data_IF_408822008407
#
_entry.id   IF_408822008407
#
_cell.length_a   1.000
_cell.length_b   1.000
_cell.length_c   1.000
_cell.angle_alpha   90.00
_cell.angle_beta   90.00
_cell.angle_gamma   90.00
#
_symmetry.space_group_name_H-M   'P 1'
#
loop_
_entity.id
_entity.type
_entity.pdbx_description
1 polymer ?
#
# COMPACT_ATOMS: atom_id res chain seq x y z
N UNK A 1 -31.22 -9.66 -29.33
CA UNK A 1 -30.79 -8.67 -28.69
C UNK A 1 -29.42 -8.86 -28.04
N UNK A 2 -28.62 -8.20 -28.44
CA UNK A 2 -26.96 -8.31 -28.67
C UNK A 2 -26.79 -8.72 -27.13
N UNK A 3 -25.17 -9.13 -26.92
CA UNK A 3 -24.70 -9.10 -25.69
C UNK A 3 -24.70 -7.51 -25.21
N UNK A 4 -24.40 -6.48 -25.37
CA UNK A 4 -23.94 -5.21 -25.13
C UNK A 4 -25.80 -4.65 -24.88
N UNK A 5 -27.12 -5.14 -25.58
CA UNK A 5 -28.10 -4.25 -25.20
C UNK A 5 -28.49 -4.83 -23.76
N UNK A 6 -28.38 -6.08 -23.93
CA UNK A 6 -28.65 -7.20 -22.37
C UNK A 6 -27.78 -6.41 -21.09
N UNK A 7 -26.58 -6.27 -21.44
CA UNK A 7 -25.99 -5.24 -20.16
C UNK A 7 -26.60 -4.21 -19.47
N UNK A 8 -26.62 -3.34 -20.94
CA UNK A 8 -27.51 -2.49 -20.86
C UNK A 8 -28.58 -2.07 -20.09
N UNK A 9 -29.25 -3.15 -20.84
CA UNK A 9 -30.96 -3.02 -19.93
C UNK A 9 -30.73 -3.36 -18.65
N UNK A 10 -30.19 -4.19 -18.34
CA UNK A 10 -30.00 -5.16 -17.00
C UNK A 10 -29.34 -3.44 -15.92
N UNK A 11 -28.11 -2.82 -16.05
CA UNK A 11 -27.60 -1.84 -15.57
C UNK A 11 -28.41 -0.70 -15.30
N UNK A 12 -29.19 -0.68 -16.51
CA UNK A 12 -30.02 0.92 -16.26
C UNK A 12 -30.87 0.21 -15.42
N UNK A 13 -31.75 -0.59 -15.48
CA UNK A 13 -33.14 -1.49 -14.53
C UNK A 13 -32.15 -1.25 -13.12
N UNK A 14 -31.23 -1.70 -12.89
CA UNK A 14 -30.80 -1.99 -11.48
C UNK A 14 -30.42 -0.41 -10.65
N UNK A 15 -29.87 0.27 -11.85
CA UNK A 15 -29.65 2.00 -10.98
C UNK A 15 -30.86 2.48 -11.14
N UNK A 16 -31.84 2.22 -11.96
CA UNK A 16 -33.27 3.05 -11.38
C UNK A 16 -33.41 2.28 -10.04
N UNK A 17 -33.57 1.06 -10.04
CA UNK A 17 -33.81 0.82 -8.21
C UNK A 17 -32.83 0.83 -7.17
N UNK A 18 -32.07 0.69 -7.44
CA UNK A 18 -30.41 1.53 -6.33
C UNK A 18 -31.35 2.77 -6.41
N UNK A 19 -31.15 3.75 -7.22
CA UNK A 19 -31.46 5.44 -7.14
C UNK A 19 -32.56 5.25 -6.04
N UNK A 20 -33.94 4.59 -6.55
CA UNK A 20 -34.89 4.67 -5.72
C UNK A 20 -35.13 4.60 -4.55
N UNK A 21 -34.36 3.03 -3.99
CA UNK A 21 -34.14 3.07 -2.36
C UNK A 21 -33.48 3.96 -1.73
N UNK A 22 -32.48 5.07 -2.31
CA UNK A 22 -31.93 6.15 -1.51
C UNK A 22 -32.96 7.20 -1.14
N UNK A 23 -32.69 7.59 0.09
CA UNK A 23 -33.18 8.55 0.99
C UNK A 23 -33.21 10.08 -0.30
N UNK A 24 -33.98 10.37 -0.92
CA UNK A 24 -34.60 11.85 -1.42
C UNK A 24 -33.38 11.15 -2.98
N UNK A 25 -33.13 9.77 -3.17
CA UNK A 25 -32.53 9.86 -4.63
C UNK A 25 -33.58 9.97 -5.59
N UNK A 26 -33.35 10.54 -7.01
CA UNK A 26 -33.83 11.12 -8.42
C UNK A 26 -32.74 10.61 -9.02
N UNK A 27 -33.54 10.08 -10.34
CA UNK A 27 -33.05 9.50 -11.20
C UNK A 27 -32.46 10.75 -12.20
N UNK A 28 -30.85 10.86 -12.29
CA UNK A 28 -30.36 12.09 -13.52
C UNK A 28 -29.75 11.41 -14.64
N UNK A 29 -30.66 12.13 -15.71
CA UNK A 29 -30.46 11.81 -16.95
C UNK A 29 -28.40 11.36 -17.12
N UNK A 30 -27.69 12.61 -16.62
CA UNK A 30 -26.46 11.95 -17.12
C UNK A 30 -25.67 10.56 -15.90
N UNK A 31 -26.10 10.63 -15.02
CA UNK A 31 -25.91 9.27 -14.36
C UNK A 31 -26.35 7.88 -15.31
N UNK A 32 -27.52 8.09 -16.00
CA UNK A 32 -28.14 6.89 -16.88
C UNK A 32 -27.45 6.63 -18.03
N UNK A 33 -27.09 7.84 -18.43
CA UNK A 33 -25.87 7.74 -19.39
C UNK A 33 -24.48 8.00 -19.27
N UNK A 34 -24.46 7.39 -18.57
CA UNK A 34 -22.67 6.60 -17.38
C UNK A 34 -22.64 5.37 -17.34
N UNK A 35 -23.86 5.14 -16.99
CA UNK A 35 -24.13 3.66 -16.71
C UNK A 35 -24.16 3.05 -18.14
N UNK A 36 -25.00 3.53 -18.67
CA UNK A 36 -25.19 2.78 -20.31
C UNK A 36 -23.74 2.92 -21.39
N UNK A 37 -23.36 4.15 -21.28
CA UNK A 37 -21.97 3.85 -21.55
C UNK A 37 -20.51 3.05 -20.72
N UNK A 38 -20.62 2.68 -20.17
CA UNK A 38 -19.92 2.00 -19.08
C UNK A 38 -20.28 0.50 -19.31
N UNK A 39 -21.55 -0.03 -19.41
CA UNK A 39 -22.11 -1.06 -19.92
C UNK A 39 -21.90 -1.78 -21.02
N UNK A 40 -21.79 -0.72 -21.61
CA UNK A 40 -21.68 -0.91 -23.09
C UNK A 40 -19.99 -1.18 -23.71
N UNK A 41 -18.97 -0.34 -23.06
CA UNK A 41 -17.87 -0.20 -22.56
C UNK A 41 -17.17 -1.97 -22.74
N UNK A 42 -17.78 -2.16 -20.82
CA UNK A 42 -17.46 -3.52 -20.68
C UNK A 42 -17.97 -4.55 -21.45
N UNK A 43 -18.87 -4.58 -22.30
CA UNK A 43 -19.56 -5.47 -22.98
C UNK A 43 -18.70 -5.33 -24.44
N UNK A 44 -18.40 -4.73 -24.78
CA UNK A 44 -17.20 -4.34 -25.87
C UNK A 44 -15.82 -4.23 -25.56
N UNK A 45 -15.78 -4.71 -24.34
CA UNK A 45 -14.06 -4.46 -23.81
C UNK A 45 -13.16 -3.52 -24.70
N UNK A 46 -13.92 -2.41 -24.40
CA UNK A 46 -13.47 -1.13 -24.95
C UNK A 46 -13.09 -0.16 -23.93
N UNK A 47 -12.22 0.98 -23.85
CA UNK A 47 -11.90 1.82 -22.98
C UNK A 47 -12.66 2.97 -23.35
N UNK A 48 -13.38 3.83 -22.25
CA UNK A 48 -14.62 4.91 -22.12
C UNK A 48 -13.51 5.84 -21.29
N UNK A 49 -13.44 6.85 -21.71
CA UNK A 49 -13.50 8.23 -20.43
C UNK A 49 -14.55 8.75 -20.54
N UNK A 50 -14.72 9.31 -19.24
CA UNK A 50 -15.90 10.02 -18.47
C UNK A 50 -16.05 10.93 -17.87
N UNK A 51 -16.18 12.38 -18.40
CA UNK A 51 -16.47 13.11 -17.60
C UNK A 51 -17.59 14.26 -17.05
N UNK A 52 -17.72 13.76 -15.76
CA UNK A 52 -18.91 13.82 -15.14
C UNK A 52 -18.60 15.31 -14.16
N UNK A 53 -20.05 15.91 -14.05
CA UNK A 53 -19.98 16.87 -13.12
C UNK A 53 -20.20 16.08 -11.80
N UNK A 54 -19.66 17.37 -10.53
CA UNK A 54 -19.98 16.41 -9.09
C UNK A 54 -21.53 16.34 -8.87
N UNK A 55 -21.65 15.14 -8.12
CA UNK A 55 -22.51 15.11 -7.65
C UNK A 55 -23.78 14.79 -8.76
N UNK A 56 -23.36 14.34 -9.64
CA UNK A 56 -24.07 13.34 -11.08
C UNK A 56 -24.70 11.56 -10.66
N UNK A 57 -23.84 11.28 -9.55
CA UNK A 57 -23.68 9.92 -9.13
C UNK A 57 -23.20 9.26 -9.85
N UNK A 58 -21.97 9.39 -10.12
CA UNK A 58 -20.79 8.56 -10.95
C UNK A 58 -20.55 7.21 -10.40
N UNK A 59 -20.52 7.12 -8.79
CA UNK A 59 -20.17 6.04 -8.27
C UNK A 59 -20.81 4.41 -8.37
N UNK A 60 -22.43 4.92 -8.36
CA UNK A 60 -23.13 3.87 -8.97
C UNK A 60 -23.34 4.03 -10.46
N UNK A 61 -23.00 4.86 -11.24
CA UNK A 61 -23.08 4.63 -12.70
C UNK A 61 -21.75 3.86 -13.05
N UNK A 62 -20.87 3.78 -12.12
CA UNK A 62 -19.54 2.93 -12.97
C UNK A 62 -20.24 1.45 -11.93
N UNK A 63 -20.61 1.50 -10.96
CA UNK A 63 -20.37 0.16 -10.05
C UNK A 63 -21.47 -0.49 -10.41
N UNK A 64 -22.70 -0.13 -10.47
CA UNK A 64 -24.10 -0.89 -10.74
C UNK A 64 -23.52 -1.79 -12.47
N UNK A 65 -23.10 -0.98 -13.63
CA UNK A 65 -22.32 -1.76 -14.81
C UNK A 65 -21.65 -2.86 -14.47
N UNK A 66 -20.57 -2.20 -13.70
CA UNK A 66 -19.36 -3.05 -13.04
C UNK A 66 -19.92 -4.47 -12.55
N UNK A 67 -20.43 -4.41 -11.40
CA UNK A 67 -21.23 -5.31 -10.97
C UNK A 67 -22.11 -6.64 -11.50
N UNK A 68 -23.00 -5.59 -12.75
CA UNK A 68 -24.24 -6.57 -13.06
C UNK A 68 -23.61 -7.24 -14.27
N UNK A 69 -22.18 -7.01 -14.65
CA UNK A 69 -21.81 -7.37 -15.69
C UNK A 69 -21.30 -8.80 -15.08
N UNK A 70 -21.14 -9.54 -13.88
CA UNK A 70 -20.58 -10.21 -13.27
C UNK A 70 -18.82 -10.36 -13.38
N UNK A 71 -18.39 -9.62 -13.79
CA UNK A 71 -17.08 -9.78 -14.17
C UNK A 71 -15.83 -9.10 -12.97
N UNK A 72 -14.79 -9.89 -12.34
CA UNK A 72 -13.86 -9.18 -11.15
C UNK A 72 -13.55 -7.90 -11.69
N UNK A 73 -13.52 -7.07 -11.04
CA UNK A 73 -13.45 -5.50 -10.60
C UNK A 73 -12.51 -4.92 -10.12
N UNK A 74 -11.83 -3.99 -10.68
CA UNK A 74 -10.75 -3.42 -9.46
C UNK A 74 -11.53 -2.35 -9.51
N UNK A 75 -11.68 -0.96 -8.48
CA UNK A 75 -11.52 -0.25 -8.47
C UNK A 75 -10.70 0.79 -7.71
N UNK A 76 -9.73 1.18 -8.46
CA UNK A 76 -8.91 2.72 -7.70
C UNK A 76 -9.32 3.88 -8.05
N UNK A 77 -9.01 4.37 -6.51
CA UNK A 77 -9.40 5.44 -6.19
C UNK A 77 -8.12 6.55 -5.89
N UNK A 78 -8.01 7.89 -6.18
CA UNK A 78 -7.50 8.72 -5.91
C UNK A 78 -6.85 8.65 -4.65
N UNK A 79 -7.88 8.81 -3.29
CA UNK A 79 -7.97 9.26 -2.32
C UNK A 79 -8.87 8.10 -1.05
N UNK A 80 -7.80 8.02 -0.15
CA UNK A 80 -8.57 7.53 0.90
C UNK A 80 -9.71 7.55 1.50
N UNK A 81 -10.22 9.04 1.35
CA UNK A 81 -11.39 9.47 1.82
C UNK A 81 -12.47 8.86 1.08
N UNK A 82 -12.11 8.57 -0.46
CA UNK A 82 -12.74 8.24 -1.54
C UNK A 82 -13.20 6.77 -1.41
N UNK A 83 -11.88 6.15 -0.82
CA UNK A 83 -12.00 4.31 -1.08
C UNK A 83 -12.80 3.89 0.41
N UNK A 84 -12.68 4.79 1.44
CA UNK A 84 -13.62 4.59 2.87
C UNK A 84 -15.20 5.03 2.58
N UNK A 85 -15.57 6.01 1.79
CA UNK A 85 -16.77 6.25 1.47
C UNK A 85 -17.27 5.30 0.53
N UNK A 86 -16.67 4.50 -0.57
CA UNK A 86 -17.26 3.25 -1.36
C UNK A 86 -17.14 1.96 -0.09
N UNK A 87 -16.12 2.05 0.37
CA UNK A 87 -16.35 0.45 0.97
C UNK A 87 -17.15 1.04 2.41
N UNK A 88 -17.55 1.78 3.17
CA UNK A 88 -18.20 1.97 4.20
C UNK A 88 -20.00 2.29 4.03
N UNK A 89 -20.15 2.85 2.47
CA UNK A 89 -21.66 3.41 1.94
C UNK A 89 -22.39 2.86 0.72
N UNK A 90 -21.35 3.11 -0.25
CA UNK A 90 -22.04 2.45 -1.15
C UNK A 90 -21.81 1.42 -1.78
N UNK A 91 -20.46 0.81 -1.56
CA UNK A 91 -20.59 -0.87 -2.12
C UNK A 91 -21.92 -1.14 -0.60
N UNK A 92 -22.15 -1.35 0.42
CA UNK A 92 -23.16 -2.10 1.10
C UNK A 92 -24.13 -1.66 0.84
N UNK A 93 -24.62 -0.51 0.50
CA UNK A 93 -25.91 0.13 -0.07
C UNK A 93 -26.31 -0.82 -1.67
N UNK A 94 -25.41 -1.54 -2.32
CA UNK A 94 -25.66 -1.62 -3.30
C UNK A 94 -25.73 -3.06 -2.86
N UNK A 95 -24.71 -3.82 -2.02
CA UNK A 95 -25.33 -5.13 -1.45
C UNK A 95 -26.24 -5.60 -1.12
N UNK A 96 -27.08 -4.93 -0.41
CA UNK A 96 -28.70 -4.48 0.36
C UNK A 96 -29.65 -4.39 -0.68
N UNK A 97 -29.80 -3.71 -1.93
CA UNK A 97 -30.61 -3.45 -2.97
C UNK A 97 -30.13 -4.03 -4.25
N UNK A 98 -28.86 -4.47 -4.23
CA UNK A 98 -29.28 -5.53 -5.91
C UNK A 98 -29.23 -7.03 -5.12
N UNK A 99 -30.56 -7.34 -6.31
CA UNK A 99 -30.95 -8.40 -6.33
C UNK A 99 -29.92 -9.61 -6.73
N UNK A 100 -28.64 -9.72 -6.35
CA UNK A 100 -27.52 -10.64 -6.52
C UNK A 100 -26.53 -10.70 -5.58
N UNK A 101 -26.16 -11.72 -4.74
CA UNK A 101 -24.85 -11.63 -3.89
C UNK A 101 -23.73 -10.94 -4.10
N UNK A 102 -22.42 -10.10 -4.32
CA UNK A 102 -21.97 -9.51 -3.98
C UNK A 102 -21.25 -9.61 -3.29
N UNK A 103 -19.42 -9.88 -3.28
CA UNK A 103 -18.98 -9.72 -2.36
C UNK A 103 -17.59 -8.52 -2.61
N UNK A 104 -16.78 -8.06 -2.08
CA UNK A 104 -16.14 -6.68 -1.73
C UNK A 104 -15.35 -6.69 -0.76
N UNK A 105 -14.12 -6.17 -1.08
CA UNK A 105 -12.87 -6.20 -0.32
C UNK A 105 -12.16 -5.01 -0.59
N UNK A 106 -11.51 -4.27 0.44
CA UNK A 106 -10.98 -3.06 0.36
C UNK A 106 -9.04 -3.99 0.66
N UNK A 107 -8.46 -3.59 -0.01
CA UNK A 107 -7.14 -3.69 -0.19
C UNK A 107 -6.26 -2.58 -0.16
N UNK A 108 -5.21 -2.57 0.84
CA UNK A 108 -4.43 -1.33 0.92
C UNK A 108 -2.33 -1.63 1.10
N UNK A 109 -1.61 -0.90 1.29
CA UNK A 109 -0.13 -1.64 1.49
C UNK A 109 -0.60 -1.61 2.46
N UNK A 110 1.01 -2.83 2.88
CA UNK A 110 0.97 -3.43 4.00
C UNK A 110 1.37 -2.33 4.94
N UNK A 111 1.82 -1.52 5.15
CA UNK A 111 2.13 -0.21 6.36
C UNK A 111 1.25 0.46 6.62
N UNK A 112 -0.63 -0.16 6.10
CA UNK A 112 -2.32 0.40 6.13
C UNK A 112 -2.72 -0.92 8.03
N UNK A 113 -1.81 -1.65 7.60
CA UNK A 113 -2.28 -3.14 8.99
C UNK A 113 -0.92 -2.60 9.90
N UNK A 114 -1.40 -3.16 11.00
CA UNK A 114 -0.73 -3.27 12.42
C UNK A 114 0.00 -4.67 12.19
N UNK A 115 1.16 -4.86 12.30
CA UNK A 115 2.27 -6.22 12.48
C UNK A 115 2.03 -6.63 13.78
N UNK A 116 1.17 -7.55 13.29
CA UNK A 116 1.11 -9.23 14.43
C UNK A 116 2.77 -9.60 15.12
N UNK A 117 3.92 -9.58 14.11
CA UNK A 117 4.78 -9.75 14.48
C UNK A 117 5.48 -8.63 15.53
N UNK A 118 5.05 -7.07 15.42
CA UNK A 118 5.71 -6.06 15.76
C UNK A 118 5.37 -6.29 17.15
N UNK A 119 4.26 -6.28 17.40
CA UNK A 119 2.91 -6.74 18.52
C UNK A 119 3.50 -7.46 19.72
N UNK A 120 3.86 -9.18 18.84
CA UNK A 120 4.70 -9.89 19.55
C UNK A 120 5.88 -9.64 20.11
N UNK A 121 6.85 -9.03 19.30
CA UNK A 121 7.97 -8.34 19.85
C UNK A 121 8.11 -7.14 20.80
N UNK A 122 7.04 -6.24 20.98
CA UNK A 122 6.95 -5.52 21.89
C UNK A 122 6.26 -5.65 22.87
N UNK A 123 5.62 -7.17 23.35
CA UNK A 123 4.93 -7.51 24.18
C UNK A 123 5.81 -8.24 25.36
N UNK A 124 7.04 -9.11 24.32
CA UNK A 124 8.04 -9.96 25.04
C UNK A 124 9.03 -8.99 25.58
N UNK A 125 8.88 -7.83 24.70
CA UNK A 125 10.74 -7.08 25.63
C UNK A 125 10.19 -5.73 25.52
N UNK A 126 9.10 -5.04 26.41
CA UNK A 126 8.83 -3.80 26.54
C UNK A 126 9.61 -2.63 26.53
N UNK A 127 11.35 -2.94 26.85
CA UNK A 127 12.51 -2.23 26.78
C UNK A 127 13.10 -2.28 25.77
N UNK A 128 12.53 -2.70 24.57
CA UNK A 128 12.61 -2.48 23.27
C UNK A 128 13.19 -1.26 22.42
N UNK A 129 11.97 -0.46 23.19
CA UNK A 129 11.47 1.10 22.49
C UNK A 129 12.76 1.71 23.28
N UNK A 130 13.24 1.62 24.35
CA UNK A 130 14.08 2.14 25.32
C UNK A 130 15.62 2.01 24.54
N UNK A 131 15.90 0.88 23.90
CA UNK A 131 17.07 0.82 23.10
C UNK A 131 16.82 1.25 21.42
N UNK A 132 15.94 2.18 20.82
CA UNK A 132 15.72 3.13 19.57
C UNK A 132 16.29 3.98 19.79
N UNK A 133 17.68 4.65 19.05
CA UNK A 133 18.39 5.49 19.03
C UNK A 133 17.34 6.64 18.42
N UNK A 134 17.11 7.43 19.48
CA UNK A 134 15.87 8.59 18.57
C UNK A 134 15.27 9.03 20.29
N UNK A 135 14.10 10.49 19.47
CA UNK A 135 12.97 10.28 20.76
C UNK A 135 12.09 9.03 20.48
N UNK A 136 11.83 8.68 22.18
CA UNK A 136 10.81 7.75 21.89
C UNK A 136 9.67 7.99 21.20
N UNK A 137 8.78 7.01 20.91
CA UNK A 137 7.42 6.88 20.48
C UNK A 137 6.48 7.07 21.69
N UNK A 138 5.25 8.06 21.72
CA UNK A 138 4.15 8.19 22.65
C UNK A 138 3.76 6.93 23.32
N UNK A 139 4.42 6.85 24.80
CA UNK A 139 4.08 5.25 25.47
C UNK A 139 2.80 4.99 25.58
N UNK A 140 1.88 6.09 25.42
CA UNK A 140 0.30 6.33 25.53
C UNK A 140 -0.33 5.99 24.77
N UNK A 141 0.46 6.09 23.02
CA UNK A 141 -0.62 6.35 22.03
C UNK A 141 0.09 4.57 21.74
N UNK A 142 0.88 4.14 21.77
CA UNK A 142 1.51 2.59 21.42
C UNK A 142 0.85 1.93 22.60
N UNK A 143 -0.26 1.84 24.01
CA UNK A 143 -0.34 1.21 24.17
C UNK A 143 -1.87 1.38 23.60
N UNK A 144 -2.34 2.41 23.47
CA UNK A 144 -3.38 2.76 22.60
C UNK A 144 -3.79 1.57 21.51
N UNK A 145 -2.64 1.65 20.56
CA UNK A 145 -2.80 0.76 19.14
C UNK A 145 -2.59 -0.84 20.01
N UNK A 146 -1.86 -1.04 20.65
CA UNK A 146 -1.56 -2.63 21.22
C UNK A 146 -2.97 -2.76 21.88
N UNK A 147 -3.79 -2.03 22.60
CA UNK A 147 -5.16 -2.52 23.12
C UNK A 147 -6.25 -2.74 21.76
N UNK A 148 -6.49 -1.40 20.93
CA UNK A 148 -7.08 -1.76 19.86
C UNK A 148 -6.44 -3.39 18.87
N UNK A 149 -5.29 -3.33 19.02
CA UNK A 149 -4.69 -4.39 17.68
C UNK A 149 -5.16 -5.97 18.60
N UNK A 150 -5.52 -6.06 19.53
CA UNK A 150 -6.00 -7.01 20.56
C UNK A 150 -7.73 -7.35 20.21
N UNK A 151 -8.16 -6.39 19.21
CA UNK A 151 -10.08 -6.08 19.11
C UNK A 151 -10.31 -6.36 17.65
N UNK A 152 -9.48 -5.79 16.83
CA UNK A 152 -9.60 -5.53 15.90
C UNK A 152 -9.95 -6.66 14.99
N UNK A 153 -10.48 -6.90 14.05
CA UNK A 153 -10.70 -8.25 12.99
C UNK A 153 -10.10 -7.76 11.81
N UNK A 154 -9.50 -6.76 11.66
CA UNK A 154 -9.05 -6.51 10.08
C UNK A 154 -7.38 -6.08 10.39
N UNK A 155 -7.20 -5.00 11.53
CA UNK A 155 -6.04 -4.63 12.10
C UNK A 155 -5.94 -3.28 10.67
N UNK A 156 -6.35 -2.53 10.13
CA UNK A 156 -6.63 -1.44 9.68
C UNK A 156 -6.17 -0.44 9.94
N UNK A 157 -5.17 0.48 9.83
CA UNK A 157 -4.76 1.85 10.47
C UNK A 157 -6.57 2.55 10.42
N UNK A 158 -7.53 2.51 9.80
CA UNK A 158 -8.37 3.31 9.68
C UNK A 158 -9.52 3.41 10.49
N UNK A 159 -9.30 2.09 10.67
CA UNK A 159 -10.32 1.72 11.95
C UNK A 159 -10.26 2.04 13.22
N UNK A 160 -8.12 2.33 13.66
CA UNK A 160 -8.11 3.03 14.83
C UNK A 160 -8.61 4.38 15.22
N UNK A 161 -9.19 4.45 16.45
CA UNK A 161 -9.91 5.45 17.09
C UNK A 161 -9.43 6.91 16.94
N UNK A 162 -7.88 6.48 17.27
CA UNK A 162 -7.22 7.75 16.99
C UNK A 162 -6.56 8.07 15.94
N UNK A 163 -5.66 9.18 15.71
CA UNK A 163 -4.58 9.37 14.35
C UNK A 163 -3.15 9.43 15.04
N UNK A 164 -2.77 8.21 14.77
CA UNK A 164 -1.25 7.72 15.10
C UNK A 164 -0.60 8.56 14.51
N UNK A 165 0.86 8.80 15.91
CA UNK A 165 1.86 9.64 15.19
C UNK A 165 2.80 8.56 14.17
N UNK A 166 3.39 9.41 13.53
CA UNK A 166 4.13 8.29 12.08
C UNK A 166 4.98 7.59 13.19
N UNK A 167 5.57 7.70 14.21
CA UNK A 167 6.97 7.07 15.06
C UNK A 167 5.68 6.11 15.88
N UNK A 168 4.97 6.16 16.32
CA UNK A 168 3.73 4.79 17.30
C UNK A 168 3.62 4.39 16.19
N UNK A 169 3.07 4.45 14.82
CA UNK A 169 2.64 3.43 13.99
C UNK A 169 3.66 3.04 13.02
N UNK A 170 4.89 3.57 13.33
CA UNK A 170 5.75 2.90 12.49
C UNK A 170 6.48 1.54 13.71
N UNK A 171 6.51 2.17 14.69
CA UNK A 171 6.64 0.96 15.53
C UNK A 171 6.23 -0.47 16.00
N UNK A 172 4.71 -0.40 15.13
CA UNK A 172 3.31 -1.48 15.72
C UNK A 172 3.48 -1.78 13.88
N UNK A 173 3.69 -1.45 13.00
CA UNK A 173 3.77 -1.63 11.57
C UNK A 173 4.85 -2.09 10.84
N UNK A 174 5.01 -2.36 9.58
CA UNK A 174 6.11 -3.06 8.52
C UNK A 174 5.49 -2.50 7.63
N UNK A 175 6.58 -2.10 6.91
CA UNK A 175 6.19 -1.85 4.89
C UNK A 175 6.76 -2.80 4.42
N UNK A 176 6.34 -3.00 2.64
CA UNK A 176 6.91 -3.86 1.97
C UNK A 176 8.45 -4.27 1.76
N UNK A 177 9.07 -3.29 2.14
CA UNK A 177 10.55 -3.07 2.49
C UNK A 177 11.46 -3.66 3.27
N UNK A 178 10.47 -4.17 4.06
CA UNK A 178 11.20 -5.01 5.25
C UNK A 178 10.46 -5.92 5.82
N UNK A 179 9.11 -6.20 5.01
CA UNK A 179 8.19 -7.41 5.23
C UNK A 179 9.01 -8.72 4.72
N UNK A 180 9.34 -9.94 5.78
CA UNK A 180 9.95 -10.91 5.29
C UNK A 180 8.81 -12.16 3.90
N UNK A 181 7.78 -11.67 4.08
CA UNK A 181 6.30 -12.54 3.72
C UNK A 181 5.55 -13.26 4.97
N UNK A 182 4.67 -13.88 5.09
CA UNK A 182 3.58 -14.49 5.43
C UNK A 182 4.59 -15.94 5.69
N UNK A 183 5.50 -16.70 4.38
CA UNK A 183 5.73 -17.58 4.33
C UNK A 183 7.14 -17.98 5.27
N UNK A 184 7.98 -16.59 5.38
CA UNK A 184 8.92 -16.76 6.29
C UNK A 184 8.85 -16.37 8.10
N UNK A 185 7.51 -15.80 7.79
CA UNK A 185 7.16 -14.82 9.43
C UNK A 185 6.49 -15.20 10.23
N UNK A 186 7.16 -15.93 11.62
CA UNK A 186 6.52 -16.21 12.65
C UNK A 186 4.53 -15.61 12.85
N UNK A 187 4.15 -14.46 12.57
CA UNK A 187 2.62 -14.69 12.46
C UNK A 187 2.35 -14.38 11.23
N UNK A 188 2.66 -15.21 10.16
CA UNK A 188 2.25 -15.37 8.96
C UNK A 188 0.47 -15.22 8.51
N UNK A 189 0.60 -16.62 9.44
CA UNK A 189 -0.90 -17.01 9.49
C UNK A 189 -1.63 -15.98 10.31
N UNK A 190 -1.34 -15.26 11.04
CA UNK A 190 -2.15 -14.26 11.85
C UNK A 190 -2.37 -12.64 11.19
N UNK A 191 -1.45 -12.75 10.08
CA UNK A 191 -1.29 -11.68 9.17
C UNK A 191 -2.42 -10.93 8.77
N UNK A 192 -2.86 -10.02 9.20
CA UNK A 192 -4.14 -8.69 8.90
C UNK A 192 -3.87 -8.67 7.46
N UNK A 193 -2.72 -8.08 6.45
CA UNK A 193 -1.91 -7.86 5.40
C UNK A 193 -2.47 -9.22 4.41
N UNK A 194 -2.33 -10.28 4.85
CA UNK A 194 -1.97 -11.62 4.24
C UNK A 194 -4.02 -11.69 4.18
N UNK A 195 -4.74 -11.66 5.15
CA UNK A 195 -6.18 -11.96 5.48
C UNK A 195 -6.87 -10.81 4.60
N UNK A 196 -6.54 -9.95 4.55
CA UNK A 196 -6.95 -8.47 2.96
C UNK A 196 -6.58 -8.96 2.09
N UNK A 197 -5.44 -9.52 1.69
CA UNK A 197 -4.88 -10.41 0.12
C UNK A 197 -5.63 -11.32 -0.19
N UNK A 198 -6.23 -12.50 1.09
CA UNK A 198 -6.67 -13.08 0.80
C UNK A 198 -8.74 -12.62 0.54
N UNK A 199 -8.92 -12.16 1.08
CA UNK A 199 -10.38 -11.40 0.87
C UNK A 199 -10.50 -10.95 -0.43
N UNK A 200 -9.89 -9.92 -0.94
CA UNK A 200 -9.46 -9.39 -2.17
C UNK A 200 -9.62 -10.72 -3.74
N UNK A 201 -8.59 -11.42 -3.18
CA UNK A 201 -8.59 -12.39 -4.38
C UNK A 201 -9.70 -13.25 -4.14
N UNK A 202 -10.77 -13.47 -2.77
CA UNK A 202 -12.25 -14.13 -3.32
C UNK A 202 -13.23 -12.83 -3.60
N UNK A 203 -13.12 -11.99 -3.62
CA UNK A 203 -13.91 -10.55 -3.98
C UNK A 203 -14.69 -10.56 -5.57
N UNK A 204 -15.73 -10.69 -5.40
CA UNK A 204 -15.61 -9.64 -6.97
C UNK A 204 -15.64 -8.50 -7.14
N UNK A 205 -15.93 -7.36 -6.10
CA UNK A 205 -15.08 -5.91 -6.33
C UNK A 205 -13.96 -5.73 -5.54
N UNK A 206 -13.01 -5.45 -6.11
CA UNK A 206 -11.60 -5.02 -4.78
C UNK A 206 -11.52 -3.46 -5.28
N UNK A 207 -11.19 -2.71 -4.28
CA UNK A 207 -11.14 -1.46 -3.71
C UNK A 207 -9.72 -1.24 -3.17
N UNK A 208 -9.11 -0.54 -4.13
CA UNK A 208 -7.54 -0.31 -4.07
C UNK A 208 -7.66 1.41 -3.85
N UNK A 209 -6.23 1.94 -3.95
CA UNK A 209 -6.01 3.26 -4.41
C UNK A 209 -5.43 3.35 -5.59
N UNK A 210 -5.25 4.22 -6.35
CA UNK A 210 -3.73 4.38 -7.65
C UNK A 210 -2.66 4.12 -7.32
N UNK A 211 -2.38 4.46 -6.12
CA UNK A 211 -0.91 4.28 -6.14
C UNK A 211 -0.75 2.54 -5.97
N UNK A 212 -1.27 1.69 -5.31
CA UNK A 212 -1.58 0.54 -4.95
C UNK A 212 -1.49 -0.18 -6.81
N UNK A 213 -2.62 0.64 -7.86
CA UNK A 213 -3.10 0.14 -8.70
C UNK A 213 -1.74 0.07 -9.70
N UNK A 214 -0.76 1.05 -9.59
CA UNK A 214 0.41 1.60 -10.29
C UNK A 214 1.34 0.64 -9.73
N UNK A 215 1.55 0.43 -8.70
CA UNK A 215 2.46 -0.74 -8.49
C UNK A 215 2.37 -2.10 -8.99
N UNK A 216 0.65 -2.14 -8.97
CA UNK A 216 0.75 -3.84 -9.77
C UNK A 216 1.07 -3.80 -11.19
N UNK A 217 0.68 -2.68 -11.99
CA UNK A 217 0.95 -2.19 -13.12
C UNK A 217 2.61 -3.00 -13.44
N UNK A 218 3.33 -2.13 -12.60
CA UNK A 218 4.70 -1.61 -12.21
C UNK A 218 5.44 -3.06 -12.30
N UNK A 219 4.82 -4.48 -11.29
CA UNK A 219 5.47 -5.52 -10.83
C UNK A 219 4.73 -6.54 -11.88
N UNK A 220 4.39 -6.34 -13.22
CA UNK A 220 3.35 -7.13 -13.96
C UNK A 220 2.09 -8.03 -13.73
N UNK A 221 1.70 -7.58 -13.06
CA UNK A 221 0.16 -7.92 -12.45
C UNK A 221 0.48 -8.70 -10.99
N UNK A 222 1.48 -8.64 -10.05
CA UNK A 222 1.84 -10.10 -9.33
C UNK A 222 0.72 -9.29 -7.65
N UNK A 223 0.60 -8.13 -7.97
CA UNK A 223 -0.27 -7.39 -6.28
C UNK A 223 -1.90 -7.69 -6.04
N UNK A 224 -2.66 -7.19 -7.11
CA UNK A 224 -4.06 -7.52 -7.78
C UNK A 224 -4.65 -9.07 -8.24
N UNK A 225 -5.55 -9.43 -7.78
CA UNK A 225 -6.49 -11.01 -8.24
C UNK A 225 -6.59 -10.57 -10.00
N UNK A 226 -6.57 -11.36 -10.43
CA UNK A 226 -7.19 -11.15 -12.08
C UNK A 226 -8.49 -10.98 -12.20
N UNK A 227 -8.50 -9.59 -12.91
CA UNK A 227 -9.36 -8.81 -13.40
C UNK A 227 -9.69 -8.34 -14.59
N UNK A 228 -11.02 -8.71 -14.83
CA UNK A 228 -11.53 -8.02 -16.46
C UNK A 228 -11.94 -7.04 -16.62
N UNK A 229 -12.18 -6.07 -15.80
CA UNK A 229 -12.66 -4.72 -15.16
C UNK A 229 -11.67 -3.53 -14.46
N UNK A 230 -11.35 -2.54 -15.25
CA UNK A 230 -10.67 -1.35 -13.55
C UNK A 230 -11.39 -0.27 -14.29
N UNK A 231 -11.82 0.02 -13.14
CA UNK A 231 -12.35 1.91 -12.81
C UNK A 231 -11.15 2.66 -12.31
N UNK A 232 -11.10 3.54 -13.07
CA UNK A 232 -10.13 4.59 -12.11
C UNK A 232 -10.80 5.66 -12.09
N UNK A 233 -11.09 5.84 -10.46
CA UNK A 233 -11.86 7.28 -9.63
C UNK A 233 -10.91 8.41 -10.14
N UNK A 234 -11.40 9.58 -10.19
CA UNK A 234 -10.53 10.65 -10.29
C UNK A 234 -9.08 10.02 -11.46
N UNK A 235 -9.58 10.07 -12.47
CA UNK A 235 -8.59 9.25 -13.46
C UNK A 235 -7.32 10.47 -13.97
N UNK A 236 -7.60 12.08 -13.43
CA UNK A 236 -7.16 13.58 -13.51
C UNK A 236 -5.67 13.11 -12.93
N UNK A 237 -5.23 12.35 -11.97
CA UNK A 237 -4.44 12.10 -11.32
C UNK A 237 -3.93 11.04 -11.34
N UNK A 238 -4.18 10.22 -12.54
CA UNK A 238 -3.31 8.71 -12.48
C UNK A 238 -2.27 8.74 -13.09
N UNK A 239 -1.85 9.73 -14.13
CA UNK A 239 -0.68 9.79 -14.95
C UNK A 239 0.78 10.35 -13.92
N UNK A 240 0.42 11.46 -12.96
CA UNK A 240 1.18 11.70 -11.74
C UNK A 240 1.42 10.47 -10.74
N UNK A 241 0.28 9.98 -10.29
CA UNK A 241 0.65 8.63 -9.43
C UNK A 241 1.06 7.49 -9.86
N UNK A 242 1.26 7.11 -11.47
CA UNK A 242 1.35 6.01 -11.99
C UNK A 242 2.94 6.39 -12.32
N UNK A 243 3.39 7.26 -12.92
CA UNK A 243 4.52 8.21 -12.70
C UNK A 243 5.28 7.76 -11.43
N UNK A 244 4.98 8.82 -10.30
CA UNK A 244 5.82 8.34 -8.78
C UNK A 244 5.70 6.92 -8.50
N UNK A 245 4.84 5.83 -9.12
CA UNK A 245 4.91 4.90 -8.52
C UNK A 245 6.18 3.63 -9.39
N UNK A 246 6.60 4.25 -10.66
CA UNK A 246 7.38 3.76 -11.57
C UNK A 246 9.25 3.95 -10.94
N UNK A 247 9.20 5.00 -9.69
CA UNK A 247 10.42 5.73 -9.65
C UNK A 247 10.65 4.94 -7.90
N UNK A 248 12.41 4.89 -7.48
CA UNK A 248 13.00 5.04 -6.10
C UNK A 248 12.98 6.55 -5.17
N UNK A 249 12.64 5.92 -4.16
CA UNK A 249 12.90 7.09 -3.66
C UNK A 249 13.45 6.92 -1.82
N UNK A 250 14.71 7.54 -1.76
CA UNK A 250 16.10 7.22 -1.23
C UNK A 250 16.53 8.60 -0.20
N UNK A 251 15.75 7.91 1.08
CA UNK A 251 16.21 9.13 1.58
C UNK A 251 17.04 9.11 3.26
N UNK A 252 17.73 10.23 3.63
CA UNK A 252 18.75 9.65 4.44
C UNK A 252 17.93 8.89 6.01
N UNK A 253 16.74 9.16 5.77
CA UNK A 253 15.94 8.47 6.62
C UNK A 253 16.02 6.80 6.73
N UNK A 254 16.35 6.52 5.64
CA UNK A 254 16.07 5.09 5.35
C UNK A 254 17.51 4.28 5.78
N UNK A 255 18.64 5.25 5.85
CA UNK A 255 19.50 4.46 5.94
C UNK A 255 19.99 4.57 7.85
N UNK A 256 19.31 5.67 8.53
CA UNK A 256 19.02 5.86 10.01
C UNK A 256 18.63 4.65 10.72
N UNK A 257 17.43 4.35 9.42
CA UNK A 257 16.10 3.40 10.26
C UNK A 257 17.03 1.95 9.40
N UNK A 258 17.32 1.78 8.58
CA UNK A 258 17.93 0.41 8.78
C UNK A 258 19.55 0.43 9.62
N UNK A 259 19.79 1.55 10.20
CA UNK A 259 20.91 1.32 11.50
C UNK A 259 20.89 0.74 12.58
N UNK A 260 19.51 1.55 12.46
CA UNK A 260 19.18 1.24 13.88
C UNK A 260 18.35 -0.32 14.04
N UNK A 261 17.81 -0.94 12.63
CA UNK A 261 17.33 -2.33 13.22
C UNK A 261 18.36 -3.41 13.24
N UNK A 262 19.53 -2.47 12.14
CA UNK A 262 20.79 -3.42 12.38
C UNK A 262 21.42 -3.48 13.77
N UNK A 263 21.02 -2.84 14.57
CA UNK A 263 21.94 -2.42 15.92
C UNK A 263 21.06 -3.39 17.15
N UNK A 264 19.79 -3.44 16.82
CA UNK A 264 19.19 -4.35 17.59
C UNK A 264 19.07 -5.80 17.88
N UNK A 265 20.72 -6.35 16.34
CA UNK A 265 20.81 -7.55 16.13
C UNK A 265 21.80 -7.96 16.55
N UNK A 266 22.88 -7.10 15.35
CA UNK A 266 24.06 -7.11 15.54
C UNK A 266 25.36 -6.29 16.34
N UNK A 267 26.03 -6.86 17.02
CA UNK A 267 26.83 -5.99 18.26
C UNK A 267 28.31 -5.01 17.91
N UNK A 268 28.11 -5.01 16.50
CA UNK A 268 29.55 -4.89 15.64
C UNK A 268 29.18 -2.94 15.92
N UNK A 269 29.42 -1.98 16.92
CA UNK A 269 29.02 -0.80 17.47
C UNK A 269 29.59 -0.10 16.13
N UNK A 270 30.87 -0.33 15.41
CA UNK A 270 31.25 0.65 13.94
C UNK A 270 30.26 0.16 12.48
N UNK A 271 30.24 -0.91 12.82
CA UNK A 271 29.36 -1.62 11.71
C UNK A 271 28.08 -0.56 11.73
N UNK A 272 27.02 -0.83 12.57
CA UNK A 272 25.95 0.46 13.22
C UNK A 272 26.47 1.91 12.74
N UNK A 273 27.23 2.66 13.17
CA UNK A 273 27.97 3.88 13.36
C UNK A 273 27.93 4.05 11.88
N UNK A 274 28.12 3.57 10.96
CA UNK A 274 28.38 3.60 10.06
C UNK A 274 27.58 3.68 9.15
N UNK A 275 26.61 2.89 9.25
CA UNK A 275 25.31 2.42 8.86
C UNK A 275 24.46 4.27 8.95
N UNK A 276 24.61 4.32 10.61
CA UNK A 276 24.18 5.42 10.64
C UNK A 276 24.57 6.79 9.84
N UNK A 277 25.63 7.01 10.09
CA UNK A 277 26.33 8.37 9.23
C UNK A 277 25.83 8.38 7.82
N UNK A 278 25.59 7.66 6.91
CA UNK A 278 25.01 7.39 5.68
C UNK A 278 23.89 8.61 5.24
N UNK A 279 23.51 8.12 6.38
CA UNK A 279 22.14 9.25 6.31
C UNK A 279 22.48 10.85 6.70
N UNK A 280 23.00 11.12 7.52
CA UNK A 280 23.78 12.93 7.40
C UNK A 280 24.54 12.82 6.20
N UNK A 281 25.27 11.70 5.77
CA UNK A 281 26.40 12.03 4.39
C UNK A 281 25.42 12.48 3.25
N UNK A 282 24.15 11.38 3.13
CA UNK A 282 23.60 11.44 1.61
C UNK A 282 22.40 12.83 1.37
N UNK A 283 22.23 13.50 3.03
CA UNK A 283 21.23 14.40 3.55
C UNK A 283 22.15 15.59 2.59
N UNK A 284 23.72 15.66 2.88
CA UNK A 284 24.89 16.63 2.55
C UNK A 284 24.89 16.66 1.09
N UNK A 285 25.02 15.39 0.61
CA UNK A 285 25.47 15.09 -0.94
C UNK A 285 24.27 15.53 -1.83
N UNK A 286 23.57 15.93 -1.29
CA UNK A 286 21.93 16.13 -2.34
C UNK A 286 21.59 17.18 -2.08
N UNK A 287 22.03 18.06 -1.29
CA UNK A 287 21.87 19.73 -0.56
C UNK A 287 21.61 20.66 -2.11
N UNK A 288 22.39 20.44 -2.31
CA UNK A 288 22.68 21.59 -3.68
C UNK A 288 21.80 21.52 -4.23
N UNK A 289 21.13 20.13 -4.70
CA UNK A 289 19.87 19.50 -5.77
C UNK A 289 18.65 19.69 -5.41
N UNK A 290 18.29 20.05 -3.92
CA UNK A 290 16.81 20.44 -3.25
C UNK A 290 16.36 20.94 -4.48
N UNK A 291 14.62 20.60 -4.75
CA UNK A 291 13.96 20.87 -5.60
C UNK A 291 14.35 21.24 -7.51
N UNK A 292 15.58 20.49 -7.28
CA UNK A 292 15.84 20.24 -8.97
C UNK A 292 15.43 18.44 -9.46
N UNK A 293 15.13 19.04 -10.99
CA UNK A 293 14.91 17.69 -11.32
C UNK A 293 16.72 17.28 -11.79
N UNK A 294 17.20 16.24 -11.58
CA UNK A 294 18.39 15.84 -12.00
C UNK A 294 18.04 14.90 -13.02
N UNK A 295 18.80 15.02 -14.65
CA UNK A 295 18.99 14.68 -15.06
C UNK A 295 20.31 13.79 -15.80
N UNK A 296 20.36 12.18 -15.87
CA UNK A 296 20.91 11.16 -15.94
C UNK A 296 21.74 10.85 -15.03
N UNK A 297 22.83 10.38 -15.41
CA UNK A 297 23.82 9.71 -13.76
C UNK A 297 24.03 10.44 -12.84
N UNK A 298 23.88 9.99 -11.85
CA UNK A 298 24.42 10.25 -10.63
C UNK A 298 25.89 10.56 -10.45
N UNK A 299 26.26 12.04 -10.20
CA UNK A 299 27.85 12.33 -10.02
C UNK A 299 27.95 12.72 -8.86
N UNK A 300 29.54 13.54 -8.66
CA UNK A 300 29.81 14.29 -7.55
C UNK A 300 29.65 13.32 -6.58
N UNK A 301 29.83 14.21 -5.18
CA UNK A 301 29.39 13.82 -3.64
C UNK A 301 27.89 12.51 -3.82
N UNK A 302 27.30 12.84 -4.47
CA UNK A 302 25.79 11.76 -4.19
C UNK A 302 26.46 10.16 -4.75
N UNK A 303 27.02 10.35 -5.85
CA UNK A 303 27.82 9.11 -6.61
C UNK A 303 28.68 8.19 -5.42
N UNK A 304 29.49 9.46 -4.79
CA UNK A 304 30.75 9.06 -3.64
C UNK A 304 29.87 8.35 -2.33
N UNK A 305 28.87 8.78 -2.45
CA UNK A 305 28.07 8.27 -0.83
C UNK A 305 27.31 6.93 -1.64
N UNK A 306 26.84 6.92 -2.43
CA UNK A 306 26.16 5.79 -3.12
C UNK A 306 26.94 4.48 -3.13
N UNK A 307 28.37 4.91 -3.62
CA UNK A 307 29.13 3.67 -3.72
C UNK A 307 29.80 3.11 -1.91
N UNK A 308 29.48 4.20 -1.54
CA UNK A 308 29.90 3.80 -0.09
C UNK A 308 28.88 3.05 0.71
N UNK A 309 27.56 3.30 0.54
CA UNK A 309 26.38 2.70 1.09
C UNK A 309 26.20 1.09 0.58
N UNK A 310 26.53 1.39 -0.83
CA UNK A 310 27.01 -0.34 -1.09
C UNK A 310 27.68 -0.96 -0.07
N UNK A 311 28.90 -0.45 -0.43
CA UNK A 311 29.87 -1.16 0.55
C UNK A 311 29.57 -1.62 1.85
N UNK A 312 28.82 -0.21 2.78
CA UNK A 312 28.74 -0.58 4.13
C UNK A 312 27.42 -1.55 4.51
N UNK A 313 26.21 -1.37 3.66
CA UNK A 313 25.10 -2.41 3.27
C UNK A 313 25.50 -3.61 3.06
N UNK A 314 26.58 -4.01 2.01
CA UNK A 314 27.49 -5.61 1.82
C UNK A 314 27.85 -6.02 3.45
N UNK A 315 28.84 -5.03 4.04
CA UNK A 315 29.12 -5.64 5.22
C UNK A 315 28.18 -5.85 5.99
N UNK A 316 26.98 -5.06 6.41
CA UNK A 316 25.93 -5.21 7.11
C UNK A 316 24.93 -6.66 6.85
N UNK A 317 24.72 -7.03 5.55
CA UNK A 317 24.17 -7.99 5.08
C UNK A 317 25.01 -9.36 5.27
N UNK A 318 26.32 -8.77 5.57
CA UNK A 318 27.54 -10.33 5.91
C UNK A 318 27.16 -10.64 7.34
N UNK A 319 27.43 -9.41 7.89
CA UNK A 319 27.10 -9.63 9.41
C UNK A 319 25.73 -9.96 9.96
N UNK A 320 24.25 -9.57 9.36
CA UNK A 320 23.15 -10.25 9.80
C UNK A 320 23.13 -11.92 8.99
N UNK A 321 23.73 -12.34 8.64
CA UNK A 321 23.79 -13.16 7.36
C UNK A 321 24.84 -14.25 8.64
N UNK A 322 25.44 -13.86 9.20
CA UNK A 322 26.54 -14.63 10.59
C UNK A 322 25.65 -15.09 11.67
N UNK A 323 24.62 -14.05 12.00
CA UNK A 323 23.70 -14.53 13.49
C UNK A 323 22.81 -15.61 13.01
N UNK A 324 23.28 -16.23 14.09
CA UNK A 324 22.26 -17.49 14.44
C UNK A 324 20.94 -18.13 14.05
N UNK A 325 20.17 -18.49 13.14
CA UNK A 325 18.98 -18.66 13.40
C UNK A 325 18.21 -18.72 14.69
N UNK A 326 18.96 -19.82 15.56
CA UNK A 326 18.59 -20.26 17.13
C UNK A 326 18.92 -19.23 18.27
N UNK A 327 19.02 -18.38 18.13
CA UNK A 327 18.66 -16.96 18.65
C UNK A 327 17.62 -17.18 19.79
N UNK A 328 17.15 -16.78 20.84
CA UNK A 328 16.27 -17.07 21.84
C UNK A 328 15.53 -15.70 21.30
N UNK A 329 14.18 -16.18 21.57
CA UNK A 329 12.88 -14.94 20.84
C UNK A 329 12.44 -14.60 19.77
N UNK A 330 12.21 -13.26 19.30
CA UNK A 330 11.84 -13.38 18.11
C UNK A 330 13.23 -12.54 17.49
N UNK A 331 14.45 -13.12 17.61
CA UNK A 331 15.81 -12.45 16.64
C UNK A 331 15.93 -13.28 15.47
N UNK A 332 15.43 -14.43 15.19
CA UNK A 332 14.85 -14.79 13.91
C UNK A 332 13.94 -13.75 12.66
N UNK A 333 12.82 -13.33 13.54
CA UNK A 333 12.13 -12.59 12.77
C UNK A 333 12.72 -11.22 12.52
N UNK A 334 13.70 -10.68 13.09
CA UNK A 334 14.19 -9.09 13.42
C UNK A 334 15.20 -9.43 12.27
N UNK A 335 15.89 -10.28 12.49
CA UNK A 335 16.89 -10.84 11.23
C UNK A 335 16.40 -10.35 9.81
N UNK A 336 15.75 -11.63 10.02
CA UNK A 336 14.62 -11.78 8.73
C UNK A 336 14.19 -9.81 7.79
N UNK A 337 13.79 -9.59 8.72
CA UNK A 337 13.55 -8.07 8.28
C UNK A 337 14.39 -7.66 8.42
N UNK A 338 15.34 -7.05 8.75
CA UNK A 338 16.61 -6.63 8.27
C UNK A 338 17.53 -6.98 7.17
N UNK A 339 17.60 -7.49 7.38
CA UNK A 339 18.21 -8.54 5.72
C UNK A 339 17.08 -7.90 4.26
N UNK A 340 15.81 -8.21 4.42
CA UNK A 340 14.89 -7.66 4.06
C UNK A 340 15.22 -5.90 3.68
N UNK A 341 15.21 -5.53 4.19
CA UNK A 341 15.49 -3.99 4.00
C UNK A 341 16.85 -3.33 3.70
N UNK A 342 17.77 -4.30 3.76
CA UNK A 342 19.24 -4.20 3.85
C UNK A 342 18.86 -4.64 2.18
N UNK A 343 18.54 -5.70 1.69
CA UNK A 343 18.54 -6.06 0.05
C UNK A 343 17.56 -5.00 -0.54
N UNK A 344 16.61 -4.53 -0.13
CA UNK A 344 15.61 -3.30 -0.51
C UNK A 344 16.17 -2.05 -0.93
N UNK A 345 16.94 -1.57 0.39
CA UNK A 345 18.32 -0.60 0.25
C UNK A 345 19.54 -0.94 -1.20
N UNK A 346 19.95 -1.65 -1.21
CA UNK A 346 20.62 -2.42 -2.35
C UNK A 346 20.19 -2.45 -3.95
N UNK A 347 19.04 -3.09 -3.71
CA UNK A 347 18.64 -3.07 -4.76
C UNK A 347 18.10 -1.44 -5.93
N UNK A 348 17.44 -0.27 -4.51
CA UNK A 348 17.34 0.71 -4.48
C UNK A 348 18.44 1.82 -5.51
N UNK A 349 19.31 1.44 -4.91
CA UNK A 349 20.91 1.92 -4.79
C UNK A 349 21.26 1.32 -6.32
N UNK A 350 21.44 0.60 -6.66
CA UNK A 350 21.69 -0.11 -7.74
C UNK A 350 20.56 0.70 -9.10
N UNK A 351 19.38 0.53 -8.73
CA UNK A 351 18.61 1.50 -9.87
C UNK A 351 18.74 2.38 -10.19
N UNK A 352 19.15 3.49 -8.68
CA UNK A 352 19.53 4.95 -9.21
C UNK A 352 20.82 5.43 -9.73
N UNK A 353 21.86 4.17 -9.46
CA UNK A 353 22.99 4.54 -10.07
C UNK A 353 22.98 3.77 -11.34
N UNK A 354 22.20 2.77 -11.92
CA UNK A 354 21.70 2.37 -13.33
C UNK A 354 21.45 3.34 -14.51
N UNK A 355 20.48 4.34 -13.80
CA UNK A 355 19.87 5.42 -14.35
C UNK A 355 20.90 6.08 -15.51
N UNK A 356 20.98 5.06 -16.35
CA UNK A 356 21.77 6.01 -17.62
C UNK A 356 21.14 7.37 -18.21
N UNK A 357 22.12 8.49 -18.67
CA UNK A 357 21.94 9.83 -19.21
C UNK A 357 21.19 9.40 -20.21
N UNK A 358 19.60 9.26 -20.52
CA UNK A 358 18.70 8.95 -21.94
C UNK A 358 18.43 10.90 -21.82
#
# INVERSE_FOLDING_TARGET
MAPSDRLITNATRALESITASLPGGEPRAGQIEMAAAVAAAISESRHLIVQAGTGTGKTFAYLVPAIVSGRRTVVATATRTLQDQLATKDLPHLVEHLDRPISFAVLKGRSNYVCQQRIAELADDPDQLELEVGPRPPAEEIATILRWAATTDTGDRAELPIEPSHRAWSAVSVGPRECPGATRCPRGVECFAERARAAAAEADVVIVNIHLYGMHIATGGALLPEHEVVVIDEAHQLEDIIAATSGVDLTGGRFTALARTVAAIVSDTDLVASLDELGPQWRAAIAEERGRRLRGAVDGDAARVLALARTRLESAMGALRAVPDDGPGDVGARKLRAIKATTSLLDDIDHITEVRSG
#
